data_IF_264428123203
#
_entry.id   IF_264428123203
#
_cell.length_a   1.000
_cell.length_b   1.000
_cell.length_c   1.000
_cell.angle_alpha   90.00
_cell.angle_beta   90.00
_cell.angle_gamma   90.00
#
_symmetry.space_group_name_H-M   'P 1'
#
loop_
_entity.id
_entity.type
_entity.pdbx_description
1 polymer ?
#
# COMPACT_ATOMS: atom_id res chain seq x y z
N UNK A 1 -10.04 15.43 6.35
CA UNK A 1 -8.89 14.51 5.65
C UNK A 1 -7.49 13.89 6.12
N UNK A 2 -7.76 13.10 6.94
CA UNK A 2 -6.74 12.54 7.45
C UNK A 2 -5.78 11.18 6.16
N UNK A 3 -4.60 12.08 5.52
CA UNK A 3 -3.59 11.38 4.87
C UNK A 3 -3.04 11.25 6.45
N UNK A 4 -2.87 9.55 6.03
CA UNK A 4 -1.82 8.67 7.02
C UNK A 4 -0.51 9.03 6.63
N UNK A 5 0.14 9.48 7.69
CA UNK A 5 1.72 10.58 7.48
C UNK A 5 2.78 9.81 7.17
N UNK A 6 2.52 8.03 7.28
CA UNK A 6 3.64 7.53 6.68
C UNK A 6 3.17 5.78 6.61
N UNK A 7 3.76 5.45 5.68
CA UNK A 7 3.47 3.84 5.48
C UNK A 7 3.72 3.11 7.25
N UNK A 8 3.08 2.76 7.53
CA UNK A 8 3.00 1.48 8.55
C UNK A 8 2.89 0.30 7.88
N UNK A 9 3.94 -0.35 8.65
CA UNK A 9 4.19 -1.87 8.50
C UNK A 9 2.84 -2.77 8.72
N UNK A 10 1.91 -2.00 9.18
CA UNK A 10 0.65 -2.61 9.19
C UNK A 10 -0.16 -2.39 8.07
N UNK A 11 -0.19 -1.25 7.08
CA UNK A 11 -0.53 -0.95 6.39
C UNK A 11 -0.07 -2.22 5.00
N UNK A 12 1.28 -2.48 4.64
CA UNK A 12 1.53 -3.33 3.92
C UNK A 12 0.80 -4.95 4.52
N UNK A 13 1.25 -5.29 5.86
CA UNK A 13 0.18 -6.29 6.09
C UNK A 13 -0.81 -6.69 5.98
N UNK A 14 -1.98 -5.16 5.43
CA UNK A 14 -3.24 -5.82 5.42
C UNK A 14 -3.24 -5.57 3.79
N UNK A 15 -2.25 -4.96 3.00
CA UNK A 15 -2.45 -5.17 1.53
C UNK A 15 -2.19 -6.66 1.12
N UNK A 16 -1.47 -7.39 1.71
CA UNK A 16 -0.76 -8.62 1.63
C UNK A 16 -1.81 -9.51 1.80
N UNK A 17 -2.27 -9.30 3.20
CA UNK A 17 -3.71 -10.44 3.59
C UNK A 17 -4.89 -9.82 2.71
N UNK A 18 -5.03 -8.99 2.42
CA UNK A 18 -6.23 -8.83 0.77
C UNK A 18 -5.72 -9.44 -0.14
N UNK A 19 -4.37 -9.33 -0.98
CA UNK A 19 -4.02 -9.87 -1.95
C UNK A 19 -4.32 -11.49 -1.57
N UNK A 20 -3.97 -12.26 -0.70
CA UNK A 20 -3.59 -13.45 -0.65
C UNK A 20 -5.61 -14.24 -0.49
N UNK A 21 -6.51 -13.23 0.31
CA UNK A 21 -8.01 -13.72 0.44
C UNK A 21 -8.05 -13.03 -1.35
N UNK A 22 -8.23 -12.56 -1.55
CA UNK A 22 -9.12 -12.07 -3.01
C UNK A 22 -8.00 -13.31 -4.09
N UNK A 23 -7.09 -13.86 -4.02
CA UNK A 23 -6.29 -14.28 -4.44
C UNK A 23 -5.82 -13.86 -5.63
N UNK A 24 -5.13 -12.62 -5.30
CA UNK A 24 -4.37 -11.55 -6.61
C UNK A 24 -2.80 -11.55 -6.25
N UNK A 25 -2.27 -11.83 -7.77
CA UNK A 25 -0.98 -11.78 -7.21
C UNK A 25 0.02 -10.52 -7.62
N UNK A 26 -0.72 -9.10 -7.55
CA UNK A 26 -0.53 -8.10 -8.07
C UNK A 26 -1.50 -7.03 -6.83
N UNK A 27 -0.31 -6.05 -6.57
CA UNK A 27 -1.25 -5.33 -5.56
C UNK A 27 -0.53 -4.00 -5.62
N UNK A 28 -1.10 -2.64 -5.35
CA UNK A 28 -0.54 -1.43 -5.17
C UNK A 28 -1.03 -0.78 -4.25
N UNK A 29 -0.37 -0.36 -3.24
CA UNK A 29 -0.24 0.87 -1.91
C UNK A 29 0.29 2.66 -2.57
N UNK A 30 -0.73 3.18 -2.51
CA UNK A 30 -0.61 4.61 -2.79
C UNK A 30 -0.87 5.53 -1.17
N UNK A 31 0.11 6.20 -1.29
CA UNK A 31 0.39 7.11 -0.57
C UNK A 31 0.31 8.57 -0.52
N UNK A 32 -0.92 9.00 -0.41
CA UNK A 32 -1.01 10.47 -0.98
C UNK A 32 -0.80 11.75 -0.65
N UNK A 33 0.28 11.24 0.67
CA UNK A 33 0.79 12.19 1.86
C UNK A 33 2.48 12.64 1.55
N UNK A 34 3.01 12.16 0.20
CA UNK A 34 4.05 12.28 -0.60
C UNK A 34 4.12 13.74 -0.87
N UNK A 35 5.49 14.53 -1.17
CA UNK A 35 5.32 15.82 -2.07
C UNK A 35 5.54 15.13 -3.53
N UNK A 36 5.84 13.89 -3.54
CA UNK A 36 5.76 13.29 -5.24
C UNK A 36 5.30 11.77 -5.30
N UNK A 37 4.35 11.68 -6.07
CA UNK A 37 3.48 10.79 -6.18
C UNK A 37 4.01 9.40 -6.38
N UNK A 38 5.60 9.15 -6.97
CA UNK A 38 6.32 8.68 -6.90
C UNK A 38 7.40 7.86 -5.81
N UNK A 39 7.00 8.57 -4.95
CA UNK A 39 7.81 8.24 -3.35
C UNK A 39 6.69 7.47 -2.65
N UNK A 40 4.99 7.96 -3.14
CA UNK A 40 3.68 7.24 -2.86
C UNK A 40 3.75 6.04 -3.11
N UNK A 41 4.06 5.23 -4.09
CA UNK A 41 3.42 3.86 -4.70
C UNK A 41 4.38 2.95 -4.18
N UNK A 42 4.18 2.03 -3.69
CA UNK A 42 4.71 0.75 -3.28
C UNK A 42 3.61 -0.52 -3.99
N UNK A 43 4.45 -1.34 -4.92
CA UNK A 43 3.83 -2.58 -5.73
C UNK A 43 4.35 -3.55 -4.91
N UNK A 44 3.22 -4.90 -4.73
CA UNK A 44 3.49 -6.17 -4.08
C UNK A 44 3.84 -6.75 -5.06
N UNK A 45 4.24 -8.17 -4.97
CA UNK A 45 3.84 -9.10 -5.74
C UNK A 45 3.83 -10.24 -4.70
N UNK A 46 2.63 -11.47 -4.73
CA UNK A 46 2.66 -12.41 -3.50
C UNK A 46 3.44 -13.90 -4.40
#
# INVERSE_FOLDING_TARGET
MKSVERFDPVFEAQVLTYMRIANLKLGLLINLNSCLLREGVKRFIL
#
